data_IF_854221286796
#
_entry.id   IF_854221286796
#
_cell.length_a   1.000
_cell.length_b   1.000
_cell.length_c   1.000
_cell.angle_alpha   90.00
_cell.angle_beta   90.00
_cell.angle_gamma   90.00
#
_symmetry.space_group_name_H-M   'P 1'
#
loop_
_entity.id
_entity.type
_entity.pdbx_description
1 polymer ?
#
# COMPACT_ATOMS: atom_id res chain seq x y z
N UNK A 1 15.32 -1.90 2.54
CA UNK A 1 14.94 -2.46 1.67
C UNK A 1 14.30 -4.10 1.25
N UNK A 2 14.86 -4.90 2.25
CA UNK A 2 13.98 -5.86 2.74
C UNK A 2 12.85 -5.67 2.79
N UNK A 3 12.04 -4.73 3.54
CA UNK A 3 10.80 -4.36 4.10
C UNK A 3 9.86 -3.65 2.70
N UNK A 4 10.86 -3.00 1.81
CA UNK A 4 9.76 -2.89 1.00
C UNK A 4 9.72 -3.78 -0.02
N UNK A 5 10.65 -4.98 -0.04
CA UNK A 5 10.71 -6.19 -1.06
C UNK A 5 9.20 -6.90 -0.66
N UNK A 6 9.26 -6.99 0.97
CA UNK A 6 8.03 -7.99 1.86
C UNK A 6 6.84 -6.42 1.56
N UNK A 7 6.57 -5.59 1.95
CA UNK A 7 5.47 -5.05 1.40
C UNK A 7 5.14 -5.36 -0.07
N UNK A 8 5.97 -5.67 -0.59
CA UNK A 8 5.79 -5.21 -2.94
C UNK A 8 5.15 -6.44 -3.25
N UNK A 9 6.12 -7.59 -2.23
CA UNK A 9 5.46 -9.38 -2.37
C UNK A 9 4.04 -9.45 -2.17
N UNK A 10 4.04 -8.63 -0.76
CA UNK A 10 2.17 -8.84 -0.20
C UNK A 10 1.28 -7.91 -1.00
N UNK A 11 1.29 -6.67 -1.80
CA UNK A 11 0.73 -5.85 -2.64
C UNK A 11 0.68 -6.79 -3.50
N UNK A 12 1.26 -7.48 -4.34
CA UNK A 12 1.54 -8.50 -5.57
C UNK A 12 0.50 -9.49 -5.41
N UNK A 13 0.54 -10.26 -3.70
CA UNK A 13 -0.52 -11.37 -3.85
C UNK A 13 -1.98 -10.89 -3.77
N UNK A 14 -1.77 -9.62 -3.03
CA UNK A 14 -3.75 -9.20 -3.10
C UNK A 14 -3.81 -8.93 -4.11
N UNK A 15 -3.21 -8.19 -5.06
CA UNK A 15 -3.62 -8.35 -6.77
C UNK A 15 -3.42 -9.58 -7.13
N UNK A 16 -2.89 -10.71 -7.53
CA UNK A 16 -2.54 -12.23 -7.66
C UNK A 16 -4.20 -12.74 -7.61
N UNK A 17 -4.32 -12.56 -6.32
CA UNK A 17 -5.50 -13.29 -5.52
C UNK A 17 -7.01 -12.68 -5.96
N UNK A 18 -6.72 -11.27 -6.79
CA UNK A 18 -7.83 -10.40 -6.93
C UNK A 18 -8.22 -10.40 -8.40
N UNK A 19 -7.38 -10.95 -9.18
CA UNK A 19 -7.24 -10.74 -10.47
C UNK A 19 -7.32 -12.25 -11.03
N UNK A 20 -7.48 -13.12 -10.30
CA UNK A 20 -7.02 -14.97 -10.73
C UNK A 20 -6.28 -14.99 -11.94
N UNK A 21 -5.14 -14.24 -11.65
CA UNK A 21 -4.16 -13.82 -12.64
C UNK A 21 -2.83 -13.88 -12.17
N UNK A 22 -1.79 -13.71 -13.03
CA UNK A 22 -0.32 -14.33 -12.78
C UNK A 22 0.31 -12.90 -11.77
N UNK A 23 1.30 -12.80 -11.08
CA UNK A 23 1.98 -12.06 -10.45
C UNK A 23 2.55 -10.68 -10.91
N UNK A 24 1.86 -9.04 -11.16
CA UNK A 24 1.76 -8.11 -11.85
C UNK A 24 3.39 -8.07 -12.52
N UNK A 25 4.18 -8.37 -11.58
CA UNK A 25 5.59 -7.95 -11.31
C UNK A 25 6.26 -6.88 -10.38
N UNK A 26 7.27 -7.16 -9.91
CA UNK A 26 8.08 -6.22 -9.26
C UNK A 26 8.50 -5.02 -9.21
N UNK A 27 8.38 -4.68 -10.39
CA UNK A 27 8.76 -3.10 -10.79
C UNK A 27 6.90 -2.10 -10.76
N UNK A 28 6.20 -2.68 -11.07
CA UNK A 28 4.97 -1.97 -10.84
C UNK A 28 4.45 -1.84 -9.07
N UNK A 29 5.06 -3.12 -8.29
CA UNK A 29 4.47 -3.04 -6.79
C UNK A 29 4.95 -2.21 -5.89
N UNK A 30 6.76 -2.02 -6.57
CA UNK A 30 7.93 -0.96 -5.78
C UNK A 30 7.22 0.17 -5.75
N UNK A 31 6.75 0.51 -7.94
CA UNK A 31 6.26 1.62 -7.27
C UNK A 31 4.96 2.17 -6.90
N UNK A 32 4.15 0.88 -6.59
CA UNK A 32 2.59 1.28 -6.15
C UNK A 32 2.85 1.26 -4.65
N UNK A 33 4.07 0.67 -3.89
CA UNK A 33 4.33 0.98 -2.39
C UNK A 33 5.06 2.21 -2.38
N UNK A 34 5.94 2.84 -3.02
CA UNK A 34 6.43 3.75 -3.09
C UNK A 34 5.47 5.18 -2.81
N UNK A 35 4.83 4.82 -4.09
CA UNK A 35 3.60 5.77 -4.08
C UNK A 35 2.62 5.61 -3.05
N UNK A 36 2.43 4.62 -2.32
CA UNK A 36 1.52 4.51 -1.05
C UNK A 36 2.59 5.33 0.54
N UNK A 37 3.80 5.61 0.30
CA UNK A 37 4.91 5.30 1.40
C UNK A 37 5.24 7.17 1.03
N UNK A 38 5.89 7.50 -0.15
CA UNK A 38 6.10 8.46 -0.24
C UNK A 38 5.20 10.26 0.21
N UNK A 39 3.77 9.61 -0.24
CA UNK A 39 2.66 10.80 0.14
C UNK A 39 2.47 10.98 1.94
N UNK A 40 2.49 9.58 2.43
CA UNK A 40 1.75 9.06 3.61
C UNK A 40 2.99 10.15 4.57
N UNK A 41 4.27 9.47 4.02
CA UNK A 41 5.40 9.86 5.31
C UNK A 41 5.95 11.71 5.27
N UNK A 42 5.48 12.11 3.75
CA UNK A 42 5.55 13.22 3.68
C UNK A 42 4.45 13.94 4.72
N UNK A 43 2.97 13.58 4.38
CA UNK A 43 2.05 14.42 4.90
C UNK A 43 2.47 14.07 6.32
N UNK A 44 2.32 12.91 6.78
CA UNK A 44 2.71 12.88 8.52
C UNK A 44 3.77 13.37 8.82
N UNK A 45 4.82 14.08 8.28
CA UNK A 45 6.01 14.99 8.74
C UNK A 45 5.80 16.61 9.19
N UNK A 46 4.39 16.62 8.42
CA UNK A 46 3.92 17.81 8.60
C UNK A 46 2.15 18.36 9.28
N UNK A 47 1.93 17.19 9.95
CA UNK A 47 0.94 16.80 10.41
C UNK A 47 1.28 16.85 12.12
N UNK A 48 0.40 16.73 13.03
CA UNK A 48 0.45 16.52 14.24
C UNK A 48 -0.19 15.19 14.72
N UNK A 49 1.62 14.35 15.59
CA UNK A 49 0.98 12.95 15.87
C UNK A 49 -0.22 12.30 15.72
N UNK A 50 -1.12 12.82 16.62
CA UNK A 50 -2.50 12.52 16.49
C UNK A 50 -3.62 12.54 15.25
N UNK A 51 -2.82 12.64 14.33
CA UNK A 51 -3.78 12.63 13.15
C UNK A 51 -3.06 12.34 11.91
N UNK A 52 -1.75 10.79 12.16
CA UNK A 52 -1.15 10.21 11.31
C UNK A 52 -2.27 9.31 10.07
N UNK A 53 -3.45 9.46 10.94
CA UNK A 53 -4.13 8.51 9.26
C UNK A 53 -5.00 9.33 8.92
N UNK A 54 -4.48 10.92 8.25
CA UNK A 54 -4.65 11.11 7.40
C UNK A 54 -3.49 11.20 5.81
N UNK A 55 -2.75 10.80 6.56
CA UNK A 55 -1.35 10.47 5.83
C UNK A 55 -1.29 9.05 5.41
N UNK A 56 -1.83 8.22 6.17
CA UNK A 56 -2.01 7.09 5.72
C UNK A 56 -3.47 7.01 4.13
N UNK A 57 -4.21 7.77 4.63
CA UNK A 57 -5.43 7.86 3.74
C UNK A 57 -5.19 8.57 2.19
N UNK A 58 -4.28 9.50 2.09
CA UNK A 58 -3.60 9.98 1.13
C UNK A 58 -2.73 8.73 0.23
N UNK A 59 -2.09 8.04 1.65
CA UNK A 59 -1.43 7.37 0.91
C UNK A 59 -2.10 6.25 0.59
N UNK A 60 -3.00 5.83 0.76
CA UNK A 60 -4.16 4.75 0.41
C UNK A 60 -4.66 5.01 -1.18
N UNK A 61 -4.90 6.64 -1.29
CA UNK A 61 -5.56 6.76 -2.76
C UNK A 61 -4.36 6.57 -3.79
N UNK A 62 -3.06 7.38 -3.34
CA UNK A 62 -2.33 7.52 -4.03
C UNK A 62 -1.40 5.85 -4.90
N UNK A 63 -1.50 4.89 -4.53
CA UNK A 63 -1.30 3.70 -3.89
C UNK A 63 -2.44 3.25 -4.80
N UNK A 64 -3.89 3.01 -4.51
CA UNK A 64 -4.80 3.09 -5.64
C UNK A 64 -4.71 3.60 -7.21
N UNK A 65 -4.52 4.47 -7.25
CA UNK A 65 -4.45 4.90 -8.53
C UNK A 65 -2.87 5.07 -9.12
N UNK A 66 -2.05 4.53 -8.43
CA UNK A 66 -0.97 3.55 -8.95
C UNK A 66 -0.96 2.15 -9.75
N UNK A 67 -1.83 1.88 -8.88
CA UNK A 67 -2.29 0.27 -8.90
C UNK A 67 -2.93 0.07 -9.89
N UNK A 68 -4.06 0.91 -9.74
CA UNK A 68 -5.22 1.20 -11.73
C UNK A 68 -4.11 1.93 -12.70
N UNK A 69 -3.37 2.13 -12.71
CA UNK A 69 -2.32 3.05 -14.01
C UNK A 69 -1.58 1.67 -14.30
N UNK A 70 -1.13 1.02 -13.11
CA UNK A 70 0.28 0.00 -13.67
C UNK A 70 -0.55 -0.92 -13.94
N UNK A 71 -1.61 -1.87 -13.27
CA UNK A 71 -1.79 -3.06 -13.41
C UNK A 71 -2.82 -3.22 -13.95
N UNK A 72 -3.46 -2.25 -14.81
CA UNK A 72 -4.49 -2.10 -15.58
C UNK A 72 -5.80 -2.31 -15.04
N UNK A 73 -6.09 -2.67 -13.76
CA UNK A 73 -7.29 -2.90 -12.88
C UNK A 73 -8.15 -1.64 -12.84
N UNK A 74 -9.30 -1.86 -12.84
CA UNK A 74 -10.51 -0.25 -12.54
C UNK A 74 -10.10 -0.46 -10.99
N UNK A 75 -10.29 1.64 -11.27
CA UNK A 75 -10.10 2.22 -10.09
C UNK A 75 -10.88 1.66 -8.70
N UNK A 76 -12.30 0.97 -8.98
CA UNK A 76 -13.19 0.44 -7.87
C UNK A 76 -12.07 -0.87 -7.10
N UNK A 77 -11.65 -1.86 -7.93
CA UNK A 77 -10.79 -3.04 -7.91
C UNK A 77 -9.23 -2.59 -6.80
N UNK A 78 -8.78 -1.70 -7.62
CA UNK A 78 -7.36 -1.03 -7.14
C UNK A 78 -7.54 -0.75 -6.09
N UNK A 79 -8.74 0.50 -5.72
CA UNK A 79 -8.72 1.05 -4.48
C UNK A 79 -9.06 -0.32 -3.10
N UNK A 80 -9.68 -1.51 -3.39
CA UNK A 80 -9.85 -2.22 -2.21
C UNK A 80 -8.92 -2.93 -2.13
N UNK A 81 -7.74 -3.09 -3.60
CA UNK A 81 -6.32 -3.79 -3.23
C UNK A 81 -5.64 -3.17 -2.20
N UNK A 82 -5.68 -1.68 -2.25
CA UNK A 82 -4.86 -1.15 -1.95
C UNK A 82 -5.45 -0.89 0.03
N UNK A 83 -6.73 -0.60 0.03
CA UNK A 83 -7.39 -0.82 1.53
C UNK A 83 -7.02 -1.98 1.95
N UNK A 84 -7.18 -3.20 1.10
CA UNK A 84 -6.57 -4.70 2.00
C UNK A 84 -5.16 -4.38 2.30
N UNK A 85 -4.20 -3.99 1.65
CA UNK A 85 -2.59 -4.18 1.99
C UNK A 85 -2.35 -3.16 3.19
N UNK A 86 -3.23 -1.50 3.03
CA UNK A 86 -2.68 -1.02 4.24
C UNK A 86 -3.45 -0.94 5.71
N UNK A 87 -4.84 -2.26 5.69
CA UNK A 87 -5.23 -3.00 6.58
C UNK A 87 -4.24 -4.05 7.18
N UNK A 88 -3.40 -4.48 6.33
CA UNK A 88 -2.23 -5.39 6.29
C UNK A 88 -1.26 -4.83 7.22
N UNK A 89 -0.80 -3.31 6.32
CA UNK A 89 0.25 -2.76 7.27
C UNK A 89 0.06 -2.42 8.29
N UNK A 90 -1.20 -1.54 8.79
CA UNK A 90 -1.56 -1.06 10.44
C UNK A 90 -1.51 -2.49 10.88
N UNK A 91 -2.19 -3.68 10.57
CA UNK A 91 -2.57 -4.84 11.81
C UNK A 91 -0.95 -4.77 11.71
N UNK A 92 0.20 -5.29 11.19
CA UNK A 92 1.60 -6.05 11.30
C UNK A 92 2.10 -4.56 12.27
N UNK A 93 1.91 -3.27 12.17
CA UNK A 93 2.32 -2.01 12.83
C UNK A 93 1.69 -2.40 14.23
N UNK A 94 0.59 -2.98 14.34
CA UNK A 94 0.36 -2.52 15.54
C UNK A 94 1.01 -4.17 16.21
N UNK A 95 0.81 -5.42 15.70
CA UNK A 95 1.28 -6.38 16.03
C UNK A 95 3.28 -6.38 16.41
N UNK A 96 3.81 -5.48 15.84
CA UNK A 96 4.76 -5.08 16.33
C UNK A 96 4.94 -4.57 17.67
N UNK A 97 3.96 -3.64 17.52
CA UNK A 97 4.24 -2.43 18.58
C UNK A 97 3.59 -2.91 19.84
N UNK A 98 3.22 -4.63 19.72
CA UNK A 98 2.66 -4.93 20.94
C UNK A 98 3.88 -6.04 21.65
N UNK A 99 4.67 -6.56 20.49
CA UNK A 99 5.60 -7.59 21.23
C UNK A 99 7.28 -6.92 21.12
N UNK A 100 7.03 -5.19 21.02
CA UNK A 100 8.19 -4.35 22.13
C UNK A 100 7.90 -3.89 23.07
#
# INVERSE_FOLDING_TARGET
MLGLLISAGVLGLIISLMEEGDFPGWTPMIICVLAALVPSTLINAFIPAGLFFIGLIVGAVCCGVAISATCGMTVQRACIAAGVFFVFQIALGFALAAFM
#
